data_IF_853529344521
#
_entry.id   IF_853529344521
#
_cell.length_a   1.000
_cell.length_b   1.000
_cell.length_c   1.000
_cell.angle_alpha   90.00
_cell.angle_beta   90.00
_cell.angle_gamma   90.00
#
_symmetry.space_group_name_H-M   'P 1'
#
loop_
_entity.id
_entity.type
_entity.pdbx_description
1 polymer ?
#
# COMPACT_ATOMS: atom_id res chain seq x y z
N UNK A 1 20.71 3.28 4.67
CA UNK A 1 20.18 2.84 2.90
C UNK A 1 19.04 1.59 4.02
N UNK A 2 17.89 1.42 3.98
CA UNK A 2 17.54 -0.33 4.22
C UNK A 2 17.30 -0.92 3.12
N UNK A 3 17.48 -2.03 3.14
CA UNK A 3 16.97 -3.11 1.88
C UNK A 3 16.36 -4.24 2.23
N UNK A 4 15.18 -4.66 1.24
CA UNK A 4 14.55 -5.82 1.79
C UNK A 4 14.08 -6.64 0.69
N UNK A 5 14.77 -7.52 0.48
CA UNK A 5 14.26 -8.62 -0.27
C UNK A 5 12.99 -9.63 -0.63
N UNK A 6 12.57 -9.78 -1.71
CA UNK A 6 11.28 -10.32 -1.49
C UNK A 6 10.86 -11.58 -2.50
N UNK A 7 10.57 -12.28 -2.71
CA UNK A 7 10.21 -13.20 -3.24
C UNK A 7 8.96 -12.71 -4.49
N UNK A 8 9.06 -13.00 -5.48
CA UNK A 8 7.98 -12.42 -6.56
C UNK A 8 6.57 -12.88 -6.08
N UNK A 9 6.59 -13.99 -4.83
CA UNK A 9 4.97 -14.32 -4.66
C UNK A 9 4.59 -13.61 -3.70
N UNK A 10 5.84 -12.79 -2.19
CA UNK A 10 5.81 -11.92 -1.59
C UNK A 10 5.42 -10.51 -2.23
N UNK A 11 6.18 -10.40 -2.59
CA UNK A 11 5.75 -8.86 -3.70
C UNK A 11 4.35 -8.83 -4.17
N UNK A 12 3.97 -9.61 -4.96
CA UNK A 12 2.85 -9.46 -5.45
C UNK A 12 1.77 -10.01 -4.26
N UNK A 13 2.01 -10.54 -3.20
CA UNK A 13 0.77 -10.67 -2.06
C UNK A 13 0.47 -9.73 -1.43
N UNK A 14 1.93 -8.78 -0.97
CA UNK A 14 1.89 -7.23 -0.47
C UNK A 14 1.42 -6.11 -1.14
N UNK A 15 1.33 -5.85 -2.89
CA UNK A 15 1.20 -5.24 -3.53
C UNK A 15 -0.57 -5.65 -3.42
N UNK A 16 -0.92 -6.42 -3.17
CA UNK A 16 -2.52 -6.99 -3.08
C UNK A 16 -3.38 -6.59 -1.46
N UNK A 17 -2.66 -7.42 -0.65
CA UNK A 17 -2.63 -6.62 0.44
C UNK A 17 -2.59 -5.19 0.72
N UNK A 18 -1.73 -4.09 -0.10
CA UNK A 18 -1.85 -3.00 0.29
C UNK A 18 -3.01 -2.37 -0.66
N UNK A 19 -3.45 -2.68 -1.49
CA UNK A 19 -4.71 -2.15 -2.25
C UNK A 19 -6.07 -2.42 -1.64
N UNK A 20 -5.81 -3.71 -1.18
CA UNK A 20 -7.39 -3.98 -0.38
C UNK A 20 -7.56 -3.17 1.03
N UNK A 21 -6.28 -2.91 1.67
CA UNK A 21 -6.67 -1.79 2.58
C UNK A 21 -6.58 -0.58 2.46
N UNK A 22 -5.92 -0.02 1.37
CA UNK A 22 -6.29 1.22 0.98
C UNK A 22 -7.68 1.60 0.49
N UNK A 23 -8.56 0.32 -0.04
CA UNK A 23 -9.82 0.26 -0.24
C UNK A 23 -10.66 0.44 0.87
N UNK A 24 -10.16 -0.60 2.02
CA UNK A 24 -10.99 -0.41 3.19
C UNK A 24 -11.01 0.75 4.32
N UNK A 25 -9.74 1.62 3.88
CA UNK A 25 -9.30 2.65 4.55
C UNK A 25 -10.13 4.06 3.87
N UNK A 26 -10.27 3.73 2.71
CA UNK A 26 -11.43 4.93 1.42
C UNK A 26 -13.26 4.70 2.10
N UNK A 27 -13.01 3.55 2.41
CA UNK A 27 -14.99 3.01 2.76
C UNK A 27 -14.59 3.40 4.51
N UNK A 28 -13.94 3.47 5.18
CA UNK A 28 -13.80 3.98 6.68
C UNK A 28 -13.89 6.15 6.12
N UNK A 29 -13.30 6.03 5.94
CA UNK A 29 -12.78 7.68 5.23
C UNK A 29 -14.50 8.37 4.92
N UNK A 30 -14.99 7.48 4.52
CA UNK A 30 -16.30 7.72 3.83
C UNK A 30 -17.10 7.84 5.30
N UNK A 31 -17.13 7.28 5.78
CA UNK A 31 -18.07 7.04 7.49
C UNK A 31 -17.55 7.71 8.38
N UNK A 32 -16.25 8.30 8.53
CA UNK A 32 -15.74 8.73 9.75
C UNK A 32 -14.80 10.09 9.36
N UNK A 33 -15.50 11.02 9.22
CA UNK A 33 -14.93 12.27 8.72
C UNK A 33 -13.40 12.76 9.51
N UNK A 34 -13.60 12.72 10.33
CA UNK A 34 -12.85 12.81 11.87
C UNK A 34 -11.39 11.94 11.53
N UNK A 35 -11.88 11.15 11.19
CA UNK A 35 -10.27 10.08 10.69
C UNK A 35 -9.61 10.26 9.60
N UNK A 36 -10.19 11.46 8.40
CA UNK A 36 -9.80 11.14 7.63
C UNK A 36 -8.18 11.88 7.06
N UNK A 37 -7.68 12.35 7.99
CA UNK A 37 -6.05 12.67 7.90
C UNK A 37 -5.50 11.60 8.20
N UNK A 38 -5.88 10.49 9.38
CA UNK A 38 -4.96 9.89 9.55
C UNK A 38 -5.06 8.67 8.27
N UNK A 39 -5.98 8.20 7.80
CA UNK A 39 -6.34 7.19 6.93
C UNK A 39 -5.93 7.57 5.73
N UNK A 40 -5.77 9.22 5.01
CA UNK A 40 -4.89 9.71 4.11
C UNK A 40 -3.62 9.07 3.93
N UNK A 41 -2.91 9.38 5.02
CA UNK A 41 -1.16 9.31 5.18
C UNK A 41 -1.27 7.97 5.22
N UNK A 42 -1.90 6.93 5.46
CA UNK A 42 -2.08 5.39 5.70
C UNK A 42 -1.97 4.66 3.97
N UNK A 43 -2.77 6.06 2.95
CA UNK A 43 -3.19 5.39 2.12
C UNK A 43 -2.18 5.77 1.30
N UNK A 44 -1.62 7.19 1.46
CA UNK A 44 -0.32 7.62 0.73
C UNK A 44 1.12 6.46 0.92
N UNK A 45 0.87 5.98 2.21
CA UNK A 45 2.22 5.25 2.35
C UNK A 45 1.89 3.57 1.61
N UNK A 46 0.69 3.32 1.70
CA UNK A 46 0.59 2.24 0.77
C UNK A 46 0.77 2.21 -0.55
N UNK A 47 0.52 3.53 -0.72
CA UNK A 47 0.48 3.68 -2.75
C UNK A 47 2.40 4.32 -3.28
N UNK A 48 3.11 4.08 -2.08
CA UNK A 48 4.17 4.31 -2.17
C UNK A 48 4.82 3.08 -2.42
N UNK A 49 4.70 1.95 -1.05
CA UNK A 49 5.12 1.09 -1.06
C UNK A 49 4.71 0.43 -2.57
N UNK A 50 3.48 0.35 -2.99
CA UNK A 50 3.29 -0.68 -4.12
C UNK A 50 3.79 0.13 -5.49
N UNK A 51 3.92 1.21 -5.65
CA UNK A 51 5.00 1.76 -6.48
C UNK A 51 6.30 1.22 -6.18
N UNK A 52 6.77 1.03 -5.24
CA UNK A 52 8.32 0.31 -5.41
C UNK A 52 8.34 -1.10 -5.64
N UNK A 53 7.58 -1.69 -4.76
CA UNK A 53 7.04 -3.19 -5.52
C UNK A 53 7.10 -3.28 -7.08
N UNK A 54 6.20 -2.48 -7.30
CA UNK A 54 6.33 -2.84 -8.94
C UNK A 54 6.60 -2.32 -9.95
N UNK A 55 7.97 -1.42 -9.53
CA UNK A 55 8.89 -0.88 -10.40
C UNK A 55 9.87 -1.84 -9.92
N UNK A 56 9.75 -2.28 -8.56
CA UNK A 56 10.94 -3.93 -8.51
C UNK A 56 10.89 -5.02 -9.57
N UNK A 57 9.17 -5.95 -9.67
CA UNK A 57 8.73 -6.03 -10.42
C UNK A 57 9.22 -5.89 -11.94
N UNK A 58 9.39 -4.74 -12.16
CA UNK A 58 9.12 -4.77 -13.64
C UNK A 58 10.73 -4.59 -14.26
N UNK A 59 11.60 -4.38 -13.39
CA UNK A 59 13.60 -4.37 -13.43
C UNK A 59 13.36 -5.72 -13.84
N UNK A 60 12.96 -7.31 -13.03
CA UNK A 60 13.17 -8.28 -13.11
C UNK A 60 13.48 -8.96 -14.17
#
# INVERSE_FOLDING_TARGET
MISIDLTEKEAKYLSSLLKNKTVQNQAIMKKNHELQGFFSEHNELNGNISRKITNGLKKS
#
